data_IF_400604035509
#
_entry.id   IF_400604035509
#
_cell.length_a   1.000
_cell.length_b   1.000
_cell.length_c   1.000
_cell.angle_alpha   90.00
_cell.angle_beta   90.00
_cell.angle_gamma   90.00
#
_symmetry.space_group_name_H-M   'P 1'
#
loop_
_entity.id
_entity.type
_entity.pdbx_description
1 polymer ?
#
# COMPACT_ATOMS: atom_id res chain seq x y z
N UNK A 1 -6.35 -13.41 12.70
CA UNK A 1 -4.67 -13.96 12.27
C UNK A 1 -3.35 -13.11 12.61
N UNK A 2 -2.41 -13.37 13.40
CA UNK A 2 -1.33 -12.86 13.49
C UNK A 2 -0.62 -11.27 12.83
N UNK A 3 -0.81 -10.16 13.28
CA UNK A 3 0.09 -9.30 12.47
C UNK A 3 1.90 -10.26 11.99
N UNK A 4 2.50 -10.93 12.33
CA UNK A 4 3.87 -11.47 12.26
C UNK A 4 3.41 -12.77 10.70
N UNK A 5 2.11 -12.56 10.70
CA UNK A 5 1.61 -13.46 9.59
C UNK A 5 1.28 -12.43 8.35
N UNK A 6 0.49 -11.50 8.69
CA UNK A 6 0.67 -10.50 7.55
C UNK A 6 1.71 -9.92 7.27
N UNK A 7 2.72 -9.98 8.05
CA UNK A 7 4.40 -9.35 7.54
C UNK A 7 4.73 -9.95 6.64
N UNK A 8 4.57 -11.38 6.77
CA UNK A 8 5.43 -12.44 6.22
C UNK A 8 4.69 -12.46 4.67
N UNK A 9 3.82 -12.33 4.75
CA UNK A 9 2.79 -12.43 3.17
C UNK A 9 2.93 -11.50 2.64
N UNK A 10 3.20 -10.24 2.90
CA UNK A 10 3.44 -8.79 2.81
C UNK A 10 5.27 -8.82 1.97
N UNK A 11 5.85 -9.30 3.04
CA UNK A 11 7.44 -9.90 2.52
C UNK A 11 7.31 -10.44 1.37
N UNK A 12 6.76 -11.89 1.11
CA UNK A 12 6.77 -12.93 0.02
C UNK A 12 6.36 -12.29 -1.28
N UNK A 13 5.22 -11.33 -1.19
CA UNK A 13 4.59 -11.02 -2.38
C UNK A 13 5.67 -9.61 -2.89
N UNK A 14 6.04 -8.95 -1.75
CA UNK A 14 7.33 -8.35 -2.24
C UNK A 14 8.52 -8.61 -3.03
N UNK A 15 8.91 -9.68 -2.47
CA UNK A 15 10.51 -10.57 -2.92
C UNK A 15 9.76 -11.38 -4.53
N UNK A 16 8.37 -11.47 -4.62
CA UNK A 16 7.88 -11.93 -6.16
C UNK A 16 8.03 -10.84 -7.19
N UNK A 17 7.21 -9.68 -6.71
CA UNK A 17 7.21 -8.45 -7.19
C UNK A 17 8.74 -7.73 -7.53
N UNK A 18 9.54 -7.47 -6.40
CA UNK A 18 11.02 -7.37 -7.33
C UNK A 18 11.76 -8.43 -8.00
N UNK A 19 11.28 -9.77 -7.92
CA UNK A 19 11.88 -10.82 -8.70
C UNK A 19 11.51 -10.41 -9.87
N UNK A 20 10.26 -9.72 -10.42
CA UNK A 20 9.57 -9.54 -11.62
C UNK A 20 10.20 -8.43 -12.12
N UNK A 21 9.96 -7.48 -11.48
CA UNK A 21 10.84 -6.09 -11.85
C UNK A 21 11.80 -6.49 -12.78
N UNK A 22 12.98 -7.50 -11.84
CA UNK A 22 14.25 -7.66 -12.61
C UNK A 22 14.26 -8.15 -14.02
N UNK A 23 13.69 -9.34 -13.99
CA UNK A 23 12.70 -9.63 -15.28
C UNK A 23 12.22 -8.97 -16.33
N UNK A 24 11.33 -7.78 -15.86
CA UNK A 24 10.87 -7.26 -17.33
C UNK A 24 10.47 -5.89 -16.58
N UNK A 25 11.65 -5.27 -16.94
CA UNK A 25 12.19 -3.75 -16.28
C UNK A 25 10.69 -2.84 -17.04
N UNK A 26 10.40 -2.22 -16.06
CA UNK A 26 8.92 -1.22 -16.41
C UNK A 26 7.99 -2.11 -16.97
N UNK A 27 7.12 -3.02 -16.37
CA UNK A 27 5.96 -3.33 -16.87
C UNK A 27 4.93 -2.15 -17.16
N UNK A 28 4.23 -2.64 -18.72
CA UNK A 28 2.87 -1.39 -18.26
C UNK A 28 1.82 -2.48 -17.33
N UNK A 29 1.46 -0.94 -16.49
CA UNK A 29 0.66 -1.28 -15.47
C UNK A 29 -0.59 -0.19 -15.92
N UNK A 30 -1.08 -0.07 -17.29
CA UNK A 30 -2.27 1.08 -17.37
C UNK A 30 -2.17 1.17 -19.23
N UNK A 31 -3.15 0.89 -19.82
CA UNK A 31 -3.74 1.14 -21.10
C UNK A 31 -4.89 2.14 -21.11
N UNK A 32 -4.48 3.15 -22.28
CA UNK A 32 -5.77 4.32 -22.27
C UNK A 32 -6.47 3.62 -22.82
N UNK A 33 -7.62 4.49 -22.43
CA UNK A 33 -8.81 4.01 -23.02
C UNK A 33 -9.82 2.93 -22.48
N UNK A 34 -8.96 2.00 -21.74
CA UNK A 34 -9.56 0.43 -21.31
C UNK A 34 -9.23 0.08 -20.58
N UNK A 35 -8.42 0.35 -20.20
CA UNK A 35 -7.90 -1.02 -18.63
C UNK A 35 -6.47 -0.58 -18.04
N UNK A 36 -7.05 -0.49 -16.82
CA UNK A 36 -5.80 -0.67 -15.26
C UNK A 36 -5.44 -1.86 -15.34
N UNK A 37 -4.26 -1.99 -15.54
CA UNK A 37 -2.99 -3.31 -15.51
C UNK A 37 -2.41 -3.48 -14.31
N UNK A 38 -2.50 -3.10 -13.60
CA UNK A 38 -1.93 -3.00 -12.25
C UNK A 38 -2.04 -4.18 -11.07
N UNK A 39 -3.56 -4.40 -11.13
CA UNK A 39 -3.90 -5.90 -10.35
C UNK A 39 -3.86 -6.86 -10.65
N UNK A 40 -3.36 -7.24 -12.34
CA UNK A 40 -3.05 -8.18 -12.95
C UNK A 40 -1.90 -8.45 -12.93
N UNK A 41 -0.79 -7.37 -12.86
CA UNK A 41 0.79 -7.29 -12.69
C UNK A 41 0.94 -7.77 -11.17
N UNK A 42 0.44 -6.56 -10.25
CA UNK A 42 0.35 -6.80 -8.87
C UNK A 42 -0.33 -8.65 -8.59
N UNK A 43 -0.74 -9.28 -9.21
CA UNK A 43 -0.94 -10.58 -8.87
C UNK A 43 -0.15 -11.29 -9.36
N UNK A 44 0.03 -11.33 -10.80
CA UNK A 44 0.79 -12.24 -11.42
C UNK A 44 1.95 -12.98 -10.88
N UNK A 45 1.92 -14.66 -10.99
CA UNK A 45 3.07 -15.16 -10.01
C UNK A 45 2.90 -15.22 -8.71
N UNK A 46 1.68 -14.80 -7.88
CA UNK A 46 1.17 -15.13 -6.58
C UNK A 46 1.09 -16.65 -6.60
N UNK A 47 1.57 -17.49 -5.73
CA UNK A 47 1.29 -18.93 -5.31
C UNK A 47 0.12 -19.37 -4.93
N UNK A 48 -0.92 -18.10 -4.50
CA UNK A 48 -1.75 -18.11 -3.06
C UNK A 48 -2.99 -17.87 -3.79
N UNK A 49 -4.07 -18.79 -3.33
CA UNK A 49 -5.64 -17.69 -3.57
C UNK A 49 -5.90 -16.99 -3.26
N UNK A 50 -6.27 -15.69 -4.60
CA UNK A 50 -6.55 -14.76 -4.21
C UNK A 50 -7.88 -14.29 -4.19
N UNK A 51 -8.65 -13.60 -3.15
CA UNK A 51 -9.81 -13.38 -3.20
C UNK A 51 -10.20 -12.10 -3.18
N UNK A 52 -11.01 -11.70 -4.51
CA UNK A 52 -11.62 -10.16 -4.91
C UNK A 52 -13.05 -10.22 -4.40
N UNK A 53 -13.59 -8.92 -4.17
CA UNK A 53 -14.41 -8.26 -3.92
C UNK A 53 -15.37 -7.69 -4.96
N UNK A 54 -16.07 -7.14 -4.80
CA UNK A 54 -17.18 -5.69 -5.17
C UNK A 54 -16.46 -4.61 -5.56
N UNK A 55 -16.16 -4.41 -6.67
CA UNK A 55 -15.73 -2.69 -7.22
C UNK A 55 -15.74 -1.56 -6.46
N UNK A 56 -16.65 -1.97 -5.34
CA UNK A 56 -17.01 -1.01 -3.89
C UNK A 56 -16.86 -1.43 -2.71
N UNK A 57 -15.69 -2.48 -2.55
CA UNK A 57 -15.54 -3.25 -1.28
C UNK A 57 -14.04 -3.04 -1.23
N UNK A 58 -13.26 -3.03 0.52
CA UNK A 58 -12.17 -2.93 0.45
C UNK A 58 -12.06 -4.38 1.11
N UNK A 59 -10.30 -5.04 0.95
CA UNK A 59 -9.62 -4.23 0.26
C UNK A 59 -10.07 -4.84 -1.19
N UNK A 60 -9.02 -4.40 -2.26
CA UNK A 60 -9.48 -5.02 -3.26
C UNK A 60 -9.18 -6.12 -3.67
N UNK A 61 -8.01 -6.87 -3.03
CA UNK A 61 -7.61 -8.09 -3.20
C UNK A 61 -7.57 -8.93 -1.73
N UNK A 62 -7.65 -9.96 -1.31
CA UNK A 62 -7.17 -10.78 -0.25
C UNK A 62 -6.19 -12.18 -0.38
N UNK A 63 -5.16 -12.39 -0.14
CA UNK A 63 -4.64 -13.39 0.03
C UNK A 63 -3.98 -14.08 0.82
N UNK A 64 -4.16 -15.31 1.34
CA UNK A 64 -3.59 -16.12 2.65
C UNK A 64 -4.15 -15.06 3.97
N UNK A 65 -5.50 -14.18 3.47
CA UNK A 65 -5.89 -13.60 4.77
C UNK A 65 -5.42 -12.26 4.96
N UNK A 66 -4.34 -12.12 4.09
CA UNK A 66 -4.11 -10.47 4.62
C UNK A 66 -4.72 -9.48 2.70
N UNK A 67 -4.98 -8.67 3.64
CA UNK A 67 -5.92 -7.69 2.20
C UNK A 67 -4.93 -7.13 1.44
N UNK A 68 -4.97 -6.73 0.44
CA UNK A 68 -4.05 -5.32 -0.58
C UNK A 68 -5.12 -4.71 -1.21
N UNK A 69 -5.03 -3.37 -0.76
CA UNK A 69 -5.35 -2.00 -1.49
C UNK A 69 -4.70 -1.79 -2.67
N UNK A 70 -4.71 -1.89 -3.94
CA UNK A 70 -4.04 -1.05 -5.14
C UNK A 70 -4.65 0.39 -5.36
N UNK A 71 -3.49 0.87 -5.96
CA UNK A 71 -3.44 2.31 -6.26
C UNK A 71 -2.40 2.75 -7.05
N UNK A 72 -2.72 2.72 -8.74
CA UNK A 72 -1.97 3.37 -9.60
C UNK A 72 -2.53 4.75 -9.54
N UNK A 73 -1.17 5.29 -10.07
CA UNK A 73 -0.84 7.01 -9.79
C UNK A 73 -0.18 7.41 -10.80
N UNK A 74 -0.55 8.42 -11.81
CA UNK A 74 0.28 9.39 -12.62
C UNK A 74 1.52 10.17 -11.86
N UNK A 75 1.20 10.38 -11.06
CA UNK A 75 2.11 11.74 -9.77
C UNK A 75 2.29 11.19 -8.81
N UNK A 76 3.62 11.36 -8.28
CA UNK A 76 3.56 11.29 -6.60
C UNK A 76 2.53 12.10 -5.39
N UNK A 77 1.52 12.03 -5.97
CA UNK A 77 0.86 13.38 -5.05
C UNK A 77 0.24 12.50 -4.10
N UNK A 78 -1.24 13.04 -4.04
CA UNK A 78 -2.34 12.14 -2.74
C UNK A 78 -3.05 11.39 -3.25
N UNK A 79 -3.27 9.68 -2.25
CA UNK A 79 -3.96 8.55 -2.87
C UNK A 79 -5.18 8.93 -2.68
N UNK A 80 -6.42 8.94 -3.22
CA UNK A 80 -7.87 8.70 -2.77
C UNK A 80 -8.42 7.68 -2.60
N UNK A 81 -8.90 7.17 -1.65
CA UNK A 81 -9.91 5.91 -1.34
C UNK A 81 -11.00 6.61 -1.10
N UNK A 82 -11.87 5.41 -1.46
CA UNK A 82 -13.09 5.36 -2.06
C UNK A 82 -13.75 4.52 -0.72
N UNK A 83 -14.63 5.08 -0.03
CA UNK A 83 -15.59 4.75 0.91
C UNK A 83 -14.97 4.18 2.66
N UNK A 84 -13.83 3.71 2.71
CA UNK A 84 -12.87 3.51 3.75
C UNK A 84 -11.59 4.17 3.69
N UNK A 85 -11.34 4.96 5.24
CA UNK A 85 -10.24 5.29 5.53
C UNK A 85 -9.09 4.36 5.51
N UNK A 86 -7.65 4.48 5.31
CA UNK A 86 -7.06 3.75 4.86
C UNK A 86 -6.24 3.38 6.66
N UNK A 87 -6.18 1.80 6.97
CA UNK A 87 -5.40 1.48 7.94
C UNK A 87 -4.67 0.41 7.58
N UNK A 88 -4.17 -0.23 9.26
CA UNK A 88 -3.48 -1.30 8.81
C UNK A 88 -4.04 -2.59 8.96
N UNK A 89 -5.80 -2.55 8.59
CA UNK A 89 -6.54 -3.60 9.21
C UNK A 89 -7.95 -2.97 8.20
N UNK A 90 -8.07 -4.43 7.69
CA UNK A 90 -9.57 -4.87 6.67
C UNK A 90 -10.78 -5.44 7.65
N UNK A 91 -11.79 -5.02 7.71
CA UNK A 91 -12.94 -5.63 8.37
C UNK A 91 -14.06 -5.50 7.41
N UNK A 92 -14.43 -6.76 7.33
CA UNK A 92 -15.74 -7.25 6.31
C UNK A 92 -16.08 -8.42 6.71
N UNK A 93 -17.92 -7.97 7.38
CA UNK A 93 -18.66 -8.90 7.63
C UNK A 93 -17.57 -10.09 8.61
N UNK A 94 -17.42 -11.43 8.24
CA UNK A 94 -16.87 -12.30 9.36
C UNK A 94 -15.47 -12.72 8.90
N UNK A 95 -14.54 -11.80 7.89
CA UNK A 95 -13.24 -11.37 7.83
C UNK A 95 -13.06 -10.26 8.50
N UNK A 96 -11.82 -10.07 9.48
CA UNK A 96 -10.87 -8.93 9.14
C UNK A 96 -9.08 -10.20 9.47
N UNK A 97 -8.29 -9.14 9.25
CA UNK A 97 -6.90 -8.93 9.20
C UNK A 97 -6.04 -7.96 8.82
N UNK A 98 -4.57 -8.00 8.59
CA UNK A 98 -3.78 -6.81 8.17
C UNK A 98 -4.20 -6.50 6.70
N UNK A 99 -3.78 -5.41 6.51
CA UNK A 99 -3.55 -4.75 5.36
C UNK A 99 -2.91 -3.85 4.72
N UNK A 100 -2.24 -3.96 3.71
CA UNK A 100 -1.11 -3.52 2.82
C UNK A 100 -2.04 -2.65 1.51
N UNK A 101 -0.91 -1.88 1.27
CA UNK A 101 -0.94 -0.22 -0.09
C UNK A 101 -0.17 -0.83 -0.74
N UNK A 102 -0.27 -1.28 -2.09
CA UNK A 102 0.31 -1.80 -3.07
C UNK A 102 -0.06 -0.17 -3.87
N UNK A 103 0.90 0.67 -4.02
CA UNK A 103 1.14 1.77 -4.59
C UNK A 103 2.21 1.72 -5.81
N UNK A 104 1.35 2.11 -7.26
CA UNK A 104 2.24 1.89 -8.19
C UNK A 104 2.40 3.46 -8.92
N UNK A 105 3.46 4.03 -9.03
CA UNK A 105 3.81 4.88 -9.51
C UNK A 105 4.25 4.85 -11.64
N UNK A 106 3.12 5.05 -12.07
CA UNK A 106 3.37 4.96 -13.64
C UNK A 106 4.01 6.59 -14.49
N UNK A 107 4.69 5.77 -15.58
CA UNK A 107 4.52 7.20 -16.89
C UNK A 107 4.07 6.78 -17.84
N UNK A 108 3.23 7.63 -18.35
CA UNK A 108 2.90 7.51 -19.89
C UNK A 108 3.57 7.51 -20.90
N UNK A 109 3.67 6.21 -21.87
CA UNK A 109 4.20 6.24 -22.98
C UNK A 109 3.63 5.49 -24.02
N UNK A 110 3.07 6.44 -24.82
CA UNK A 110 2.33 6.54 -25.94
C UNK A 110 0.57 6.33 -25.45
N UNK A 111 0.09 4.93 -25.53
CA UNK A 111 -1.10 4.65 -24.94
C UNK A 111 -0.65 3.55 -23.78
N UNK A 112 0.26 3.46 -23.48
CA UNK A 112 0.78 2.36 -22.45
C UNK A 112 1.29 3.19 -21.19
N UNK A 113 1.33 2.99 -19.75
CA UNK A 113 1.98 3.36 -18.47
C UNK A 113 3.13 2.64 -17.54
N UNK A 114 4.26 2.55 -18.27
CA UNK A 114 5.29 2.07 -17.61
C UNK A 114 5.39 2.12 -15.78
N UNK A 115 5.13 1.36 -15.13
CA UNK A 115 5.62 1.38 -13.69
C UNK A 115 6.93 1.80 -13.79
N UNK A 116 6.95 3.09 -13.08
CA UNK A 116 8.53 3.24 -12.25
C UNK A 116 8.47 3.33 -10.83
N UNK A 117 7.81 3.22 -9.93
CA UNK A 117 7.58 3.09 -8.25
C UNK A 117 6.95 2.22 -8.16
N UNK A 118 7.19 1.53 -7.30
CA UNK A 118 5.93 0.19 -6.25
C UNK A 118 6.56 0.15 -4.91
N UNK A 119 5.47 0.56 -4.07
CA UNK A 119 5.63 0.88 -2.70
C UNK A 119 4.32 -0.28 -2.38
N UNK A 120 5.23 -1.18 -1.59
CA UNK A 120 4.21 -2.00 -0.73
C UNK A 120 4.05 -1.58 0.88
N UNK A 121 2.87 -1.24 1.20
CA UNK A 121 3.04 -0.51 2.31
C UNK A 121 2.41 -0.90 3.72
N UNK A 122 2.73 -1.04 4.84
CA UNK A 122 1.49 -0.99 5.85
C UNK A 122 0.36 -0.01 6.30
N UNK A 123 -0.65 -0.66 6.15
CA UNK A 123 -1.66 0.47 6.50
C UNK A 123 -1.80 1.29 7.60
N UNK A 124 -0.77 0.84 8.56
CA UNK A 124 -1.23 1.98 9.74
C UNK A 124 -0.44 3.25 9.27
N UNK A 125 0.72 3.27 8.19
CA UNK A 125 1.47 4.36 7.91
C UNK A 125 -0.01 5.39 7.67
N UNK A 126 -1.11 5.06 7.39
CA UNK A 126 -1.96 6.50 6.65
C UNK A 126 -2.88 6.39 7.88
N UNK A 127 -3.18 5.55 8.68
CA UNK A 127 -4.31 5.76 9.91
C UNK A 127 -3.90 4.28 11.21
N UNK A 128 -3.79 4.59 12.65
CA UNK A 128 -3.30 3.44 13.42
C UNK A 128 -4.97 3.13 14.07
N UNK A 129 -5.60 3.93 14.28
CA UNK A 129 -6.79 4.23 14.83
C UNK A 129 -7.99 3.42 14.24
N UNK A 130 -7.72 1.71 14.19
CA UNK A 130 -8.80 0.94 13.58
C UNK A 130 -10.33 1.36 13.92
N UNK A 131 -10.63 1.54 14.92
CA UNK A 131 -11.87 1.93 15.25
C UNK A 131 -12.23 3.21 14.64
N UNK A 132 -11.25 3.70 14.80
CA UNK A 132 -11.56 5.08 13.66
C UNK A 132 -11.71 4.96 12.30
N UNK A 133 -11.26 4.00 11.65
CA UNK A 133 -10.69 3.70 10.38
C UNK A 133 -11.63 2.90 9.75
N UNK A 134 -12.40 2.04 10.95
CA UNK A 134 -13.36 1.58 10.18
C UNK A 134 -15.07 2.62 10.26
N UNK A 135 -14.64 3.86 11.07
CA UNK A 135 -16.08 4.88 10.90
C UNK A 135 -15.74 5.65 9.84
N UNK A 136 -17.14 5.66 9.17
CA UNK A 136 -17.58 6.48 8.26
C UNK A 136 -17.33 8.40 8.47
N UNK A 137 -16.69 8.54 7.34
CA UNK A 137 -17.17 10.43 7.82
C UNK A 137 -17.84 11.18 6.52
N UNK A 138 -18.47 12.23 6.60
CA UNK A 138 -19.11 12.64 5.15
C UNK A 138 -18.61 13.99 5.26
N UNK A 139 -17.92 14.87 6.30
CA UNK A 139 -17.71 16.26 6.36
C UNK A 139 -16.61 16.73 6.25
N UNK A 140 -16.59 17.90 5.25
CA UNK A 140 -14.97 18.48 4.97
C UNK A 140 -14.15 18.94 5.60
N UNK A 141 -13.38 17.72 5.87
CA UNK A 141 -12.18 18.38 6.94
C UNK A 141 -11.02 18.51 6.10
N UNK A 142 -9.63 19.34 7.05
CA UNK A 142 -8.48 19.64 6.09
C UNK A 142 -7.83 19.25 7.58
N UNK A 143 -6.55 18.07 7.03
CA UNK A 143 -6.02 17.53 8.56
C UNK A 143 -6.48 16.60 8.91
N UNK A 144 -7.08 15.70 8.25
CA UNK A 144 -7.91 14.68 8.98
C UNK A 144 -6.66 13.46 9.13
N UNK A 145 -7.57 12.48 9.68
CA UNK A 145 -6.88 11.24 9.90
C UNK A 145 -5.91 11.46 11.14
N UNK A 146 -5.27 9.68 11.59
CA UNK A 146 -4.18 10.49 13.13
C UNK A 146 -3.28 10.91 13.29
N UNK A 147 -2.77 11.09 11.57
CA UNK A 147 -1.71 12.27 11.34
C UNK A 147 -1.50 13.34 11.16
N UNK A 148 -2.91 13.87 10.72
CA UNK A 148 -3.36 15.17 10.43
C UNK A 148 -2.76 15.53 8.99
N UNK A 149 -2.44 14.60 8.01
CA UNK A 149 -2.34 14.77 6.70
C UNK A 149 -3.29 14.21 5.67
N UNK A 150 -4.39 13.78 6.23
CA UNK A 150 -5.26 13.93 5.22
C UNK A 150 -5.89 14.85 4.81
N UNK A 151 -7.40 14.83 3.76
CA UNK A 151 -8.53 15.70 3.61
C UNK A 151 -9.61 14.47 3.52
N UNK A 152 -10.53 14.87 4.01
CA UNK A 152 -12.22 14.34 3.31
C UNK A 152 -13.05 15.87 2.77
N UNK A 153 -13.32 15.21 1.64
CA UNK A 153 -14.43 16.22 0.62
C UNK A 153 -15.98 16.10 0.82
N UNK A 154 -17.33 16.21 1.42
CA UNK A 154 -17.82 16.38 1.86
C UNK A 154 -18.84 14.52 1.48
N UNK A 155 -17.84 13.90 1.21
CA UNK A 155 -18.54 12.23 0.98
C UNK A 155 -17.39 11.62 1.25
N UNK A 156 -17.57 9.88 1.29
CA UNK A 156 -16.68 9.35 1.51
C UNK A 156 -15.11 8.83 0.34
N UNK A 157 -14.64 9.88 0.62
CA UNK A 157 -13.50 10.40 -0.51
C UNK A 157 -12.54 11.09 0.69
N UNK A 158 -11.22 9.95 0.82
CA UNK A 158 -10.02 10.16 2.10
C UNK A 158 -9.13 10.32 0.93
N UNK A 159 -8.35 11.59 1.07
CA UNK A 159 -6.80 11.76 0.43
C UNK A 159 -6.18 11.84 1.37
N UNK A 160 -4.70 11.09 1.30
CA UNK A 160 -3.83 10.88 1.94
C UNK A 160 -2.70 11.10 1.21
N UNK A 161 -1.25 11.45 1.36
CA UNK A 161 -0.40 11.68 0.61
C UNK A 161 0.42 10.23 0.44
N UNK A 162 0.62 10.40 -1.07
CA UNK A 162 1.88 8.96 -1.36
C UNK A 162 2.74 8.67 -0.59
N UNK A 163 3.17 7.73 0.39
CA UNK A 163 4.37 7.02 0.62
C UNK A 163 5.09 7.07 -0.44
N UNK A 164 5.20 7.41 -1.83
CA UNK A 164 6.40 7.50 -2.90
C UNK A 164 6.45 8.62 -2.86
N UNK A 165 6.12 9.76 -2.62
CA UNK A 165 6.63 10.74 -2.26
C UNK A 165 7.54 10.86 -1.51
N UNK A 166 7.72 10.66 0.02
CA UNK A 166 8.82 10.18 0.89
C UNK A 166 9.96 9.20 0.61
N UNK A 167 9.47 8.27 -0.22
CA UNK A 167 10.25 7.00 -0.61
C UNK A 167 10.26 6.68 -1.83
N UNK A 168 11.25 7.34 -2.65
CA UNK A 168 10.90 7.17 -4.12
C UNK A 168 11.47 5.92 -4.66
N UNK A 169 11.51 5.34 -5.65
CA UNK A 169 11.60 3.92 -6.04
C UNK A 169 11.19 2.80 -5.30
N UNK A 170 11.23 1.33 -5.84
CA UNK A 170 10.97 0.32 -5.58
C UNK A 170 11.45 -0.03 -3.88
N UNK A 171 10.00 -0.03 -3.14
CA UNK A 171 10.18 -0.41 -1.37
C UNK A 171 8.56 -0.76 -0.59
N UNK A 172 9.32 -1.73 0.40
CA UNK A 172 8.63 -1.98 1.58
C UNK A 172 8.56 -1.45 2.44
N UNK A 173 7.37 -0.89 3.11
CA UNK A 173 7.09 -0.48 4.34
C UNK A 173 6.24 -1.08 5.46
N UNK A 174 6.87 -1.14 6.61
CA UNK A 174 7.06 -2.23 7.59
C UNK A 174 6.46 -1.17 9.03
N UNK A 175 6.06 -1.84 9.98
CA UNK A 175 5.96 -1.38 11.40
C UNK A 175 7.00 -1.98 12.20
N UNK A 176 8.07 -3.14 11.84
CA UNK A 176 8.97 -4.22 12.35
C UNK A 176 10.87 -3.43 11.89
N UNK A 177 11.33 -3.71 12.49
CA UNK A 177 12.93 -3.16 12.09
C UNK A 177 13.99 -4.44 11.74
N UNK A 178 13.35 -4.98 12.00
CA UNK A 178 14.23 -6.75 11.68
C UNK A 178 13.52 -7.84 10.93
N UNK A 179 12.63 -6.92 9.74
CA UNK A 179 12.38 -8.09 8.48
C UNK A 179 13.13 -8.80 7.90
N UNK A 180 14.67 -8.47 7.82
CA UNK A 180 15.43 -9.05 7.24
C UNK A 180 15.60 -10.46 7.93
N UNK A 181 15.31 -10.60 9.10
CA UNK A 181 15.22 -11.94 9.74
C UNK A 181 14.03 -12.96 9.16
N UNK A 182 13.33 -12.15 8.05
CA UNK A 182 12.01 -13.50 8.03
C UNK A 182 12.52 -13.36 6.55
N UNK A 183 13.32 -12.32 5.33
CA UNK A 183 13.88 -12.17 4.12
C UNK A 183 15.01 -11.52 4.19
N UNK A 184 16.11 -12.69 4.04
CA UNK A 184 17.40 -12.21 4.18
C UNK A 184 18.00 -11.26 2.84
N UNK A 185 17.06 -11.17 1.77
CA UNK A 185 17.46 -10.15 0.72
C UNK A 185 16.38 -9.10 0.97
N UNK A 186 16.01 -8.60 2.47
CA UNK A 186 15.45 -7.39 2.34
C UNK A 186 17.27 -6.60 2.85
N UNK A 187 16.70 -5.32 2.66
CA UNK A 187 17.80 -4.27 2.86
C UNK A 187 16.94 -3.73 4.10
N UNK A 188 17.46 -2.78 5.42
CA UNK A 188 17.10 -1.83 6.03
C UNK A 188 17.35 -0.64 5.32
N UNK A 189 16.56 0.38 4.77
CA UNK A 189 17.30 1.67 3.97
C UNK A 189 17.94 3.10 5.14
N UNK A 190 16.19 2.71 5.64
CA UNK A 190 15.95 4.20 6.80
C UNK A 190 14.61 3.97 7.60
N UNK A 191 14.25 4.57 7.93
CA UNK A 191 12.68 5.06 9.04
C UNK A 191 12.17 6.31 8.49
N UNK A 192 10.91 6.08 9.10
CA UNK A 192 9.58 7.35 9.11
C UNK A 192 8.96 7.11 10.06
N UNK A 193 8.99 8.47 10.89
CA UNK A 193 8.71 8.95 12.21
C UNK A 193 7.44 9.54 11.43
N UNK A 194 5.78 9.09 12.16
CA UNK A 194 4.76 9.92 12.25
C UNK A 194 4.01 10.43 13.14
N UNK A 195 4.02 11.74 13.42
CA UNK A 195 3.48 12.32 14.27
C UNK A 195 1.65 11.84 14.58
N UNK A 196 1.42 11.73 15.74
CA UNK A 196 -0.10 11.75 15.97
C UNK A 196 -0.44 13.32 15.65
N UNK A 197 -1.61 13.66 15.41
CA UNK A 197 -2.47 14.91 15.29
C UNK A 197 -2.72 15.24 16.71
N UNK A 198 -2.20 16.84 16.79
CA UNK A 198 -2.57 17.04 18.00
C UNK A 198 -1.75 16.18 19.78
N UNK A 199 -0.89 15.47 19.69
CA UNK A 199 0.08 15.01 20.30
C UNK A 199 1.67 15.21 20.02
N UNK A 200 2.03 14.25 20.86
CA UNK A 200 3.53 14.39 20.54
C UNK A 200 4.14 12.45 20.21
N UNK A 201 2.98 11.91 20.74
CA UNK A 201 3.00 10.47 20.33
C UNK A 201 3.49 10.09 19.16
N UNK A 202 4.52 8.98 18.91
CA UNK A 202 5.24 8.90 17.42
C UNK A 202 4.98 7.20 17.04
N UNK A 203 5.39 7.13 15.06
CA UNK A 203 5.02 5.85 15.36
C UNK A 203 6.52 5.69 14.13
N UNK A 204 6.56 4.80 14.18
CA UNK A 204 7.98 4.63 13.34
C UNK A 204 7.43 3.32 12.46
N UNK A 205 7.76 3.49 11.24
CA UNK A 205 7.84 2.70 9.92
C UNK A 205 9.41 2.59 9.50
N UNK A 206 9.59 1.32 8.99
CA UNK A 206 11.16 1.03 8.71
C UNK A 206 10.50 0.73 7.09
N UNK A 207 11.60 1.14 6.28
CA UNK A 207 11.92 1.27 5.00
C UNK A 207 12.80 -0.07 4.98
N UNK A 208 12.36 -0.79 3.66
CA UNK A 208 13.18 -1.92 3.33
C UNK A 208 13.01 -1.55 1.40
N UNK A 209 14.62 -2.60 1.13
CA UNK A 209 14.36 -2.49 -0.41
C UNK A 209 14.94 -3.96 -0.86
N UNK A 210 14.99 -4.01 -1.87
CA UNK A 210 15.47 -5.56 -2.40
C UNK A 210 16.93 -5.68 -2.83
N UNK A 211 17.52 -6.61 -2.27
CA UNK A 211 19.13 -6.72 -2.84
C UNK A 211 19.04 -6.85 -4.22
N UNK A 212 18.10 -7.83 -4.72
CA UNK A 212 18.29 -7.51 -6.84
C UNK A 212 18.35 -6.40 -7.23
N UNK A 213 17.76 -5.15 -6.48
CA UNK A 213 18.24 -4.07 -7.21
C UNK A 213 18.76 -3.01 -7.06
N UNK A 214 19.73 -2.98 -6.46
CA UNK A 214 21.04 -2.80 -6.21
C UNK A 214 22.28 -3.34 -7.02
N UNK A 215 21.90 -3.80 -7.97
CA UNK A 215 23.57 -4.77 -8.90
C UNK A 215 23.25 -3.86 -9.98
#
# INVERSE_FOLDING_TARGET
>A
MSELHGIKVAIDIFDIKCRDLINNRYPYIYRSGSQELFSEWFEKGIPFDIQHFGANDHPDAVIEGVGFELKSLKSNGSIQFNSTIPCGRFRRKDQEGECYYAIARYKMDRDFGNLQEFCLCYGDYFNFDHTFAHSHQNTQEIGFGDYGDGVVRHRKMYSFPSPIRTVPGISLILNIDNAQELNPNLVLENSIIRTERGTQNQHVFYVYRHKLLYK
#
